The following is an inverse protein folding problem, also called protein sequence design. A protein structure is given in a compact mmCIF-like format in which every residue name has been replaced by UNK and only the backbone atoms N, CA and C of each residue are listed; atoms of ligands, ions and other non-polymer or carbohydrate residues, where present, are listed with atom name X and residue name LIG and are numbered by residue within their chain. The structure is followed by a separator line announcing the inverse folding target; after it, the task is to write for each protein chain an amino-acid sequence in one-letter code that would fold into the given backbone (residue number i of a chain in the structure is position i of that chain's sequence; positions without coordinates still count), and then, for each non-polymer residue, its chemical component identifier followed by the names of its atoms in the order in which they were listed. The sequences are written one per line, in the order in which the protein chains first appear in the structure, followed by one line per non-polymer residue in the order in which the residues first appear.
data_IF_883296875635
#
_entry.id   IF_883296875635
#
_cell.length_a   1.000
_cell.length_b   1.000
_cell.length_c   1.000
_cell.angle_alpha   90.00
_cell.angle_beta   90.00
_cell.angle_gamma   90.00
#
_symmetry.space_group_name_H-M   'P 1'
#
loop_
_entity.id
_entity.type
_entity.pdbx_description
1 polymer ?
#
# COMPACT_ATOMS: atom_id res chain seq x y z
N UNK A 1 11.09 -25.85 -7.14
CA UNK A 1 9.78 -26.53 -7.49
C UNK A 1 9.37 -26.48 -5.88
N UNK A 2 7.67 -25.94 -6.03
CA UNK A 2 7.19 -25.52 -4.55
C UNK A 2 6.36 -27.27 -4.13
N UNK A 3 6.78 -27.80 -3.22
CA UNK A 3 6.12 -29.31 -3.12
C UNK A 3 4.91 -29.41 -2.00
N UNK A 4 4.22 -27.69 -1.87
CA UNK A 4 3.49 -27.54 -0.80
C UNK A 4 2.16 -28.57 -1.20
N UNK A 5 1.24 -29.23 -1.05
CA UNK A 5 0.02 -29.72 -0.88
C UNK A 5 0.02 -31.19 -1.80
N UNK A 6 1.35 -31.46 -2.20
CA UNK A 6 1.81 -32.68 -3.05
C UNK A 6 1.57 -34.12 -2.05
N UNK A 7 2.14 -33.72 -1.10
CA UNK A 7 2.05 -34.68 0.40
C UNK A 7 1.78 -35.08 1.69
N UNK A 8 0.85 -35.79 2.06
CA UNK A 8 0.28 -35.59 3.50
C UNK A 8 1.13 -35.78 4.49
N UNK A 9 0.97 -35.11 5.59
CA UNK A 9 2.38 -34.80 6.93
C UNK A 9 2.27 -35.87 7.34
N UNK A 10 0.97 -37.07 7.19
CA UNK A 10 1.06 -38.32 7.99
C UNK A 10 1.05 -39.28 7.40
N UNK A 11 1.93 -40.75 7.58
CA UNK A 11 2.13 -41.73 6.43
C UNK A 11 0.99 -42.67 5.97
N UNK A 12 1.18 -42.79 5.08
CA UNK A 12 0.13 -43.60 4.49
C UNK A 12 -1.33 -44.31 4.99
N UNK A 13 -0.48 -45.45 5.79
CA UNK A 13 -1.24 -46.38 6.41
C UNK A 13 -2.31 -45.65 7.84
N UNK A 14 -2.21 -44.19 8.11
CA UNK A 14 -2.76 -43.56 9.16
C UNK A 14 -3.66 -42.83 8.02
N UNK A 15 -3.78 -42.72 7.22
CA UNK A 15 -4.65 -41.71 5.46
C UNK A 15 -6.09 -41.95 6.30
N UNK A 16 -6.70 -43.27 6.94
CA UNK A 16 -8.01 -43.43 6.45
C UNK A 16 -8.35 -43.19 7.79
N UNK A 17 -7.76 -43.39 8.71
CA UNK A 17 -7.62 -43.00 10.40
C UNK A 17 -7.75 -41.01 10.35
N UNK A 18 -7.04 -40.53 9.85
CA UNK A 18 -7.02 -38.80 9.58
C UNK A 18 -8.25 -38.51 8.91
N UNK A 19 -8.71 -38.87 7.65
CA UNK A 19 -9.61 -38.28 6.37
C UNK A 19 -10.83 -39.00 8.33
N UNK A 20 -10.86 -39.50 8.28
CA UNK A 20 -12.13 -39.96 9.30
C UNK A 20 -12.14 -38.76 10.41
N UNK A 21 -11.22 -38.74 10.89
CA UNK A 21 -10.75 -37.67 12.18
C UNK A 21 -11.06 -36.13 11.56
N UNK A 22 -10.87 -35.91 10.00
CA UNK A 22 -11.31 -34.66 9.73
C UNK A 22 -13.17 -34.59 9.02
N UNK A 23 -13.38 -35.68 9.00
CA UNK A 23 -14.97 -35.42 8.63
C UNK A 23 -15.52 -35.69 10.14
N UNK A 24 -15.19 -36.38 10.98
CA UNK A 24 -15.78 -36.03 12.51
C UNK A 24 -15.92 -34.57 12.67
N UNK A 25 -14.80 -34.04 12.65
CA UNK A 25 -14.29 -32.54 12.99
C UNK A 25 -15.70 -31.69 12.34
N UNK A 26 -15.26 -31.85 11.00
CA UNK A 26 -16.43 -30.83 9.81
C UNK A 26 -17.61 -31.00 10.19
N UNK A 27 -18.11 -32.53 10.16
CA UNK A 27 -19.48 -32.98 10.62
C UNK A 27 -19.83 -32.28 11.88
N UNK A 28 -19.27 -32.01 12.53
CA UNK A 28 -19.50 -31.59 14.23
C UNK A 28 -19.45 -30.11 13.92
N UNK A 29 -18.92 -29.42 13.29
CA UNK A 29 -19.23 -27.79 12.75
C UNK A 29 -20.70 -27.43 12.07
N UNK A 30 -20.84 -28.66 11.56
CA UNK A 30 -22.20 -28.54 10.60
C UNK A 30 -23.33 -28.52 11.72
N UNK A 31 -23.16 -29.71 12.68
CA UNK A 31 -24.48 -29.64 13.36
C UNK A 31 -24.92 -28.62 14.55
N UNK A 32 -23.62 -27.87 14.21
CA UNK A 32 -23.47 -26.52 15.71
C UNK A 32 -24.16 -25.08 14.35
N UNK A 33 -23.96 -25.18 13.28
CA UNK A 33 -24.58 -24.32 12.38
C UNK A 33 -26.11 -24.26 12.03
N UNK A 34 -26.77 -25.39 12.23
CA UNK A 34 -28.16 -26.10 12.63
C UNK A 34 -28.56 -25.66 14.02
N UNK A 35 -27.89 -25.83 14.85
CA UNK A 35 -28.43 -25.57 16.49
C UNK A 35 -28.81 -24.38 16.75
N UNK A 36 -28.17 -23.31 16.44
CA UNK A 36 -28.60 -22.10 16.21
C UNK A 36 -30.13 -21.35 15.10
N UNK A 37 -30.69 -22.31 14.60
CA UNK A 37 -31.89 -22.02 14.00
C UNK A 37 -32.72 -23.21 14.20
N UNK A 38 -33.94 -23.30 15.13
CA UNK A 38 -34.80 -24.02 15.44
C UNK A 38 -35.19 -23.50 16.84
N UNK A 39 -35.78 -22.48 17.23
CA UNK A 39 -36.88 -21.78 17.64
C UNK A 39 -37.84 -21.00 16.47
N UNK A 40 -38.77 -21.85 16.08
CA UNK A 40 -40.08 -21.05 15.61
C UNK A 40 -40.06 -20.81 14.03
N UNK A 41 -40.46 -21.97 13.22
CA UNK A 41 -41.16 -21.70 12.41
C UNK A 41 -41.48 -23.10 11.49
N UNK A 42 -43.02 -23.58 11.24
CA UNK A 42 -42.71 -25.46 10.82
C UNK A 42 -43.61 -24.44 9.33
N UNK A 43 -42.42 -25.37 8.38
CA UNK A 43 -43.07 -26.31 7.03
C UNK A 43 -42.67 -27.46 6.61
N UNK A 44 -44.21 -28.55 6.59
CA UNK A 44 -43.54 -29.53 6.07
C UNK A 44 -43.21 -29.70 4.73
N UNK A 45 -42.16 -30.59 4.79
CA UNK A 45 -42.02 -31.11 2.89
C UNK A 45 -41.34 -32.28 3.44
N UNK A 46 -41.82 -33.31 3.25
CA UNK A 46 -41.78 -34.80 2.87
C UNK A 46 -40.94 -34.67 1.36
N UNK A 47 -39.61 -35.18 1.12
CA UNK A 47 -38.75 -35.55 0.29
C UNK A 47 -37.70 -36.69 0.59
N UNK A 48 -37.92 -37.77 0.60
CA UNK A 48 -37.34 -39.04 0.36
C UNK A 48 -36.92 -38.98 -1.12
N UNK A 49 -35.55 -39.18 -1.54
CA UNK A 49 -35.15 -40.10 -2.45
C UNK A 49 -33.29 -40.24 -2.24
N UNK A 50 -32.91 -41.21 -2.50
CA UNK A 50 -31.54 -41.50 -2.04
C UNK A 50 -30.66 -41.97 -3.79
N UNK A 51 -29.69 -41.94 -4.21
CA UNK A 51 -29.28 -42.89 -4.95
C UNK A 51 -28.49 -41.65 -6.35
N UNK A 52 -27.01 -41.84 -6.43
CA UNK A 52 -26.27 -42.18 -6.71
C UNK A 52 -26.05 -42.25 -8.31
N UNK A 53 -25.03 -41.70 -9.12
CA UNK A 53 -24.59 -41.61 -10.24
C UNK A 53 -24.71 -41.39 -11.79
N UNK A 54 -24.27 -40.39 -12.14
CA UNK A 54 -22.63 -40.72 -13.23
C UNK A 54 -22.85 -38.91 -14.28
N UNK A 55 -21.39 -39.22 -14.83
CA UNK A 55 -21.20 -38.20 -15.68
C UNK A 55 -22.15 -37.86 -17.02
N UNK A 56 -22.27 -37.06 -17.81
CA UNK A 56 -22.04 -36.32 -19.23
C UNK A 56 -22.45 -35.18 -18.99
N UNK A 57 -21.78 -34.24 -19.69
CA UNK A 57 -21.36 -32.48 -19.79
C UNK A 57 -22.92 -32.10 -20.89
N UNK A 58 -22.73 -30.68 -20.51
CA UNK A 58 -24.11 -29.91 -21.37
C UNK A 58 -23.31 -28.53 -20.97
N UNK A 59 -23.40 -27.83 -21.59
CA UNK A 59 -22.39 -26.26 -21.45
C UNK A 59 -23.78 -25.06 -21.04
N UNK A 60 -23.75 -24.38 -20.51
CA UNK A 60 -24.65 -23.87 -19.42
C UNK A 60 -25.30 -22.32 -20.77
N UNK A 61 -26.52 -21.95 -20.77
CA UNK A 61 -27.15 -21.38 -21.63
C UNK A 61 -27.02 -19.91 -20.58
N UNK A 62 -26.38 -18.67 -21.47
CA UNK A 62 -26.35 -17.17 -20.62
C UNK A 62 -27.62 -16.75 -20.53
N UNK A 63 -27.60 -15.86 -19.77
CA UNK A 63 -28.31 -14.29 -19.12
C UNK A 63 -29.59 -14.96 -18.30
N UNK A 64 -29.37 -13.80 -17.18
CA UNK A 64 -29.71 -13.44 -16.01
C UNK A 64 -30.70 -14.17 -15.02
N UNK A 65 -31.06 -14.16 -13.86
CA UNK A 65 -31.68 -13.33 -12.83
C UNK A 65 -31.22 -14.15 -11.34
N UNK A 66 -31.15 -12.48 -10.23
CA UNK A 66 -31.04 -13.02 -9.47
C UNK A 66 -31.85 -14.07 -8.51
N UNK A 67 -30.48 -14.76 -8.50
CA UNK A 67 -30.51 -15.96 -6.76
C UNK A 67 -30.37 -15.44 -5.85
N UNK A 68 -31.54 -14.84 -4.45
CA UNK A 68 -31.24 -14.96 -3.83
C UNK A 68 -29.73 -15.22 -2.79
N UNK A 69 -28.51 -14.72 -2.51
CA UNK A 69 -27.43 -15.01 -2.03
C UNK A 69 -28.12 -16.26 -0.79
N UNK A 70 -27.99 -17.48 -1.04
CA UNK A 70 -27.66 -18.13 -0.07
C UNK A 70 -27.52 -18.14 1.05
N UNK A 71 -27.58 -17.91 2.44
CA UNK A 71 -26.87 -17.02 3.32
C UNK A 71 -25.61 -18.26 3.57
N UNK A 72 -24.38 -17.76 2.97
CA UNK A 72 -23.34 -19.31 3.10
C UNK A 72 -23.18 -19.55 4.59
N UNK A 73 -23.08 -18.13 5.41
CA UNK A 73 -23.40 -18.10 6.72
C UNK A 73 -23.95 -16.95 7.73
N UNK A 74 -25.09 -16.85 8.58
CA UNK A 74 -25.48 -15.57 9.24
C UNK A 74 -24.40 -14.69 9.14
N UNK A 75 -24.43 -13.31 8.80
CA UNK A 75 -23.36 -12.20 8.91
C UNK A 75 -22.72 -12.40 8.14
N UNK A 76 -21.97 -13.18 7.35
CA UNK A 76 -21.23 -12.67 6.24
C UNK A 76 -21.63 -11.99 5.21
N UNK A 77 -21.10 -10.86 4.94
CA UNK A 77 -20.99 -10.02 3.96
C UNK A 77 -20.11 -9.82 2.79
N UNK A 78 -20.32 -10.60 1.55
CA UNK A 78 -19.17 -10.42 0.92
C UNK A 78 -18.94 -9.43 0.26
N UNK A 79 -17.48 -9.09 -0.18
CA UNK A 79 -17.07 -7.49 -0.32
C UNK A 79 -17.93 -7.20 -1.70
N UNK A 80 -17.75 -6.44 -2.52
CA UNK A 80 -18.58 -6.02 -3.67
C UNK A 80 -18.09 -6.07 -4.41
N UNK A 81 -18.27 -6.86 -5.58
CA UNK A 81 -17.25 -7.37 -6.84
C UNK A 81 -16.59 -6.56 -7.35
N UNK A 82 -16.81 -4.99 -7.18
CA UNK A 82 -15.78 -4.05 -7.66
C UNK A 82 -15.50 -3.18 -6.71
N UNK A 83 -14.24 -3.38 -6.38
CA UNK A 83 -13.45 -2.34 -5.39
C UNK A 83 -13.26 -1.34 -6.01
N UNK A 84 -13.75 0.25 -5.49
CA UNK A 84 -13.29 1.27 -5.60
C UNK A 84 -11.97 1.81 -5.21
N UNK A 85 -11.27 1.81 -6.04
CA UNK A 85 -9.56 2.40 -6.01
C UNK A 85 -9.72 3.61 -5.65
N UNK A 86 -9.69 3.82 -4.32
CA UNK A 86 -9.43 5.16 -3.87
C UNK A 86 -7.87 5.06 -3.65
N UNK A 87 -6.99 6.19 -4.24
CA UNK A 87 -5.43 6.18 -4.05
C UNK A 87 -5.14 7.57 -4.51
N UNK A 88 -4.37 8.26 -3.44
CA UNK A 88 -3.27 10.08 -3.66
C UNK A 88 -3.00 9.97 -4.90
N UNK A 89 -2.62 8.48 -5.50
CA UNK A 89 -2.02 8.72 -7.02
C UNK A 89 -3.10 9.28 -7.97
N UNK A 90 -4.63 9.13 -7.66
CA UNK A 90 -5.43 9.81 -8.68
C UNK A 90 -5.94 10.95 -8.45
N UNK A 91 -4.94 11.65 -7.32
CA UNK A 91 -5.10 13.51 -7.62
C UNK A 91 -4.39 14.16 -8.35
N UNK A 92 -5.25 15.43 -9.00
CA UNK A 92 -4.43 15.92 -9.53
C UNK A 92 -3.08 15.98 -9.33
N UNK A 93 -1.60 16.36 -10.67
CA UNK A 93 -0.81 16.46 -10.00
C UNK A 93 -0.74 17.60 -9.67
N UNK A 94 -0.98 18.94 -9.84
CA UNK A 94 -0.91 20.09 -10.03
C UNK A 94 -1.40 20.34 -8.33
N UNK A 95 -2.63 19.91 -7.36
CA UNK A 95 -2.96 19.97 -6.41
C UNK A 95 -1.60 19.21 -5.49
N UNK A 96 -1.19 17.84 -5.84
CA UNK A 96 -0.33 17.19 -5.49
C UNK A 96 1.37 18.05 -5.12
N UNK A 97 1.69 18.67 -6.21
CA UNK A 97 2.58 19.67 -6.28
C UNK A 97 2.50 20.95 -5.35
N UNK A 98 1.41 21.52 -5.27
CA UNK A 98 1.40 22.30 -4.05
C UNK A 98 1.34 22.53 -2.83
N UNK A 99 0.76 21.03 -2.53
CA UNK A 99 0.55 20.97 -1.15
C UNK A 99 2.36 20.16 -0.86
N UNK A 100 2.74 19.55 -1.78
CA UNK A 100 4.57 19.09 -1.50
C UNK A 100 5.38 20.87 -1.45
N UNK A 101 5.05 21.47 -2.53
CA UNK A 101 6.00 23.00 -2.22
C UNK A 101 5.48 23.65 -0.70
N UNK A 102 3.84 23.64 -0.58
CA UNK A 102 3.86 24.00 0.80
C UNK A 102 4.43 23.61 1.93
N UNK A 103 4.47 22.67 2.15
CA UNK A 103 4.97 21.53 2.68
C UNK A 103 6.87 21.95 3.20
N UNK A 104 7.07 21.93 1.64
CA UNK A 104 8.57 21.92 2.00
C UNK A 104 8.96 23.63 1.93
N UNK A 105 8.19 24.54 1.75
CA UNK A 105 8.47 26.13 1.90
C UNK A 105 8.64 26.34 3.77
N UNK A 106 7.34 25.66 3.95
CA UNK A 106 7.46 25.19 5.78
C UNK A 106 8.61 24.62 6.49
N UNK A 107 9.00 23.41 5.82
CA UNK A 107 10.26 23.33 6.63
C UNK A 107 11.49 23.73 6.18
N UNK A 108 12.17 24.70 5.46
CA UNK A 108 12.82 25.47 5.00
C UNK A 108 12.62 26.74 5.82
N UNK A 109 11.77 27.09 5.85
CA UNK A 109 11.38 28.58 6.63
C UNK A 109 11.48 28.18 8.11
N UNK A 110 11.19 27.13 8.47
CA UNK A 110 10.76 26.48 9.71
C UNK A 110 12.26 26.70 10.90
N UNK A 111 13.56 27.15 9.63
CA UNK A 111 15.06 26.79 10.08
C UNK A 111 14.80 28.48 10.86
N UNK A 112 15.38 28.47 11.79
CA UNK A 112 16.07 29.82 12.41
C UNK A 112 16.92 30.27 11.84
N UNK A 113 17.02 31.44 10.81
CA UNK A 113 17.87 32.25 10.63
C UNK A 113 19.31 31.61 11.21
N UNK A 114 20.61 31.16 10.88
CA UNK A 114 21.38 31.16 11.97
C UNK A 114 21.85 31.98 12.82
N UNK A 115 21.37 30.98 14.05
CA UNK A 115 21.80 32.00 15.19
C UNK A 115 23.27 31.08 15.84
N UNK A 116 24.14 31.78 15.92
CA UNK A 116 24.88 31.23 16.02
C UNK A 116 25.22 30.72 17.50
N UNK A 117 25.49 29.40 17.71
CA UNK A 117 26.05 28.19 18.70
C UNK A 117 25.84 26.79 18.27
N UNK A 118 26.03 26.21 17.92
CA UNK A 118 27.49 25.63 19.21
C UNK A 118 28.64 24.71 18.33
N UNK A 119 29.48 24.37 18.80
CA UNK A 119 30.84 24.13 18.49
C UNK A 119 31.07 22.31 18.18
N UNK A 120 30.97 22.22 16.74
CA UNK A 120 32.04 20.88 16.54
C UNK A 120 31.89 20.98 15.11
N UNK A 121 33.25 21.14 14.49
CA UNK A 121 33.53 20.53 13.58
C UNK A 121 33.19 21.29 11.94
N UNK A 122 34.05 21.54 11.22
CA UNK A 122 33.71 22.75 9.98
C UNK A 122 33.17 21.72 8.75
N UNK A 123 32.23 21.79 7.88
CA UNK A 123 32.56 22.05 6.67
C UNK A 123 31.83 22.98 5.80
N UNK A 124 32.32 23.96 5.23
CA UNK A 124 31.70 25.06 4.09
C UNK A 124 30.99 24.31 3.00
N UNK A 125 29.64 23.25 3.45
CA UNK A 125 28.75 22.57 2.46
C UNK A 125 27.43 22.41 3.03
N UNK A 126 26.86 23.71 3.32
CA UNK A 126 25.56 23.83 3.92
C UNK A 126 24.58 24.19 3.59
N UNK A 127 23.84 22.85 2.78
CA UNK A 127 22.80 22.94 1.94
C UNK A 127 21.64 22.47 3.11
N UNK A 128 20.58 24.01 2.73
CA UNK A 128 19.53 23.92 3.87
C UNK A 128 18.32 22.67 3.47
N UNK A 129 19.00 22.22 4.79
CA UNK A 129 17.66 20.85 4.77
C UNK A 129 16.50 21.46 5.83
N UNK A 130 16.41 22.22 6.02
CA UNK A 130 15.32 23.02 6.60
C UNK A 130 15.51 22.14 7.89
N UNK A 131 14.19 22.29 8.82
CA UNK A 131 13.76 21.41 9.94
C UNK A 131 13.12 20.76 9.59
N UNK A 132 12.81 19.41 10.99
CA UNK A 132 12.38 18.32 11.14
C UNK A 132 10.36 19.04 11.61
N UNK A 133 9.66 18.65 11.14
CA UNK A 133 7.82 19.10 11.72
C UNK A 133 7.39 17.41 11.90
N UNK A 134 6.98 17.71 12.30
CA UNK A 134 5.78 16.93 13.02
C UNK A 134 4.72 16.70 12.07
N UNK A 135 4.10 15.20 11.53
CA UNK A 135 2.96 15.61 11.04
C UNK A 135 2.09 16.29 11.73
N UNK A 136 1.65 16.30 12.67
CA UNK A 136 0.63 17.33 13.32
C UNK A 136 0.97 18.82 12.62
N UNK A 137 2.10 19.36 13.43
CA UNK A 137 2.56 20.39 13.09
C UNK A 137 2.19 20.92 11.77
N UNK A 138 2.55 20.05 10.53
CA UNK A 138 2.23 20.01 9.14
C UNK A 138 0.79 20.15 8.66
N UNK A 139 0.27 18.91 9.39
CA UNK A 139 -1.72 19.23 9.17
C UNK A 139 -1.98 20.58 9.81
N UNK A 140 -1.18 21.61 10.80
CA UNK A 140 -2.16 22.64 11.42
C UNK A 140 -1.93 23.37 10.25
N UNK A 141 -1.03 23.81 9.51
CA UNK A 141 -0.40 24.47 8.68
C UNK A 141 -1.37 24.25 7.46
N UNK A 142 -1.28 23.01 7.07
CA UNK A 142 -2.19 22.93 6.10
C UNK A 142 -3.76 22.72 6.03
N UNK A 143 -4.58 23.78 4.56
CA UNK A 143 -6.08 23.97 4.83
C UNK A 143 -6.72 23.04 4.96
N UNK A 144 -7.73 23.26 6.01
CA UNK A 144 -8.71 22.31 6.36
C UNK A 144 -9.36 21.09 5.39
N UNK A 145 -9.77 22.17 3.97
CA UNK A 145 -10.12 21.76 3.07
C UNK A 145 -8.94 20.55 2.40
N UNK A 146 -8.04 20.95 2.05
CA UNK A 146 -7.13 20.23 1.74
C UNK A 146 -6.77 19.08 2.24
N UNK A 147 -6.83 18.88 4.14
CA UNK A 147 -6.59 17.71 4.49
C UNK A 147 -7.59 16.92 4.05
N UNK A 148 -9.07 17.36 4.32
CA UNK A 148 -10.55 16.54 3.87
C UNK A 148 -10.43 16.01 2.60
N UNK A 149 -9.53 16.35 1.68
CA UNK A 149 -9.53 15.57 -0.39
C UNK A 149 -8.48 14.42 0.22
N UNK A 150 -7.69 15.02 1.26
CA UNK A 150 -6.16 13.74 1.47
C UNK A 150 -7.18 12.82 2.07
N UNK A 151 -7.39 12.80 3.07
CA UNK A 151 -8.13 11.77 3.39
C UNK A 151 -9.58 11.09 2.50
N UNK A 152 -9.91 11.67 1.89
CA UNK A 152 -11.15 10.90 0.60
C UNK A 152 -10.70 10.02 -0.18
N UNK A 153 -9.17 10.36 0.17
CA UNK A 153 -8.46 9.52 -1.41
C UNK A 153 -8.23 7.97 -0.40
N UNK A 154 -8.05 7.94 0.56
CA UNK A 154 -7.79 6.62 1.84
C UNK A 154 -5.79 6.19 1.80
N UNK A 155 -5.48 7.74 1.37
CA UNK A 155 -4.14 7.30 1.95
C UNK A 155 -3.81 8.75 2.50
N UNK A 156 -4.48 9.68 2.66
CA UNK A 156 -3.55 11.24 3.99
C UNK A 156 -2.87 11.91 3.29
N UNK A 157 -2.39 12.76 4.64
CA UNK A 157 -1.08 13.18 4.02
C UNK A 157 0.39 12.43 4.32
N UNK A 158 0.43 12.19 5.47
CA UNK A 158 1.42 11.03 5.64
C UNK A 158 1.54 10.08 4.04
N UNK A 159 0.53 9.25 3.85
CA UNK A 159 0.84 8.68 2.54
C UNK A 159 1.43 9.46 1.23
N UNK A 160 0.51 10.40 1.13
CA UNK A 160 1.05 11.44 0.16
C UNK A 160 2.67 11.93 0.41
N UNK A 161 3.44 12.38 1.28
CA UNK A 161 4.70 12.59 1.98
C UNK A 161 5.63 11.36 1.49
N UNK A 162 5.38 10.48 2.20
CA UNK A 162 5.64 9.11 1.82
C UNK A 162 5.71 9.00 0.37
N UNK A 163 4.99 9.22 -0.43
CA UNK A 163 4.99 8.40 -1.81
C UNK A 163 5.86 9.85 -2.98
N UNK A 164 5.65 11.23 -2.40
CA UNK A 164 6.93 12.02 -2.04
C UNK A 164 8.27 11.63 -2.29
N UNK A 165 8.75 10.69 -2.37
CA UNK A 165 10.01 10.41 -2.01
C UNK A 165 11.14 10.90 -2.54
N UNK A 166 11.35 11.35 -3.66
CA UNK A 166 12.04 12.71 -4.07
C UNK A 166 12.54 13.71 -2.97
N UNK A 167 11.29 14.23 -2.44
CA UNK A 167 12.00 15.54 -1.41
C UNK A 167 11.60 15.29 0.07
N UNK A 168 10.88 13.98 0.23
CA UNK A 168 10.40 13.99 1.79
C UNK A 168 10.88 12.73 2.14
N UNK A 169 11.28 12.87 3.57
CA UNK A 169 12.09 11.33 4.35
C UNK A 169 10.74 11.56 5.64
N UNK A 170 9.99 10.48 5.92
CA UNK A 170 9.15 10.34 7.29
C UNK A 170 9.46 9.48 7.60
N UNK A 171 10.20 9.67 8.94
CA UNK A 171 11.13 9.02 10.17
C UNK A 171 10.27 9.55 11.55
N UNK A 172 9.68 8.14 11.97
CA UNK A 172 9.10 8.64 13.44
C UNK A 172 8.20 9.29 13.93
N UNK A 173 6.57 9.51 12.73
CA UNK A 173 5.95 10.31 12.19
C UNK A 173 6.22 11.98 11.86
N UNK A 174 7.77 12.30 12.29
CA UNK A 174 8.47 13.49 11.49
C UNK A 174 8.66 13.37 9.97
N UNK A 175 8.86 14.59 9.50
CA UNK A 175 9.19 14.99 7.87
C UNK A 175 10.21 15.67 8.01
N UNK A 176 11.00 15.38 7.23
CA UNK A 176 12.30 16.32 6.69
C UNK A 176 12.62 16.34 5.20
N UNK A 177 13.39 17.35 4.43
CA UNK A 177 13.46 17.27 3.42
C UNK A 177 14.49 15.94 3.17
N UNK A 178 14.53 15.61 2.43
CA UNK A 178 15.54 13.97 2.35
C UNK A 178 16.85 14.69 1.45
N UNK A 179 17.84 14.16 2.45
CA UNK A 179 19.40 14.83 1.94
C UNK A 179 19.90 13.82 0.80
N UNK A 180 20.23 13.39 -0.02
CA UNK A 180 20.32 12.41 -1.05
C UNK A 180 21.87 12.48 -0.88
N UNK A 181 22.96 13.46 -0.36
CA UNK A 181 24.41 13.02 0.01
C UNK A 181 24.12 11.72 1.47
N UNK A 182 23.35 11.81 2.37
CA UNK A 182 23.30 10.92 3.28
C UNK A 182 23.06 9.59 2.87
N UNK A 183 22.46 9.37 2.25
CA UNK A 183 21.91 7.98 1.67
C UNK A 183 23.30 7.39 1.47
N UNK A 184 23.17 5.78 2.66
CA UNK A 184 23.87 5.21 2.34
C UNK A 184 24.17 4.24 1.12
N UNK A 185 25.18 3.94 0.30
CA UNK A 185 25.29 3.67 -1.04
C UNK A 185 24.97 1.93 -1.41
N UNK A 186 24.00 1.78 -2.08
CA UNK A 186 22.57 1.05 -1.64
C UNK A 186 23.39 -0.32 -1.78
N UNK A 187 23.49 -0.80 -0.65
CA UNK A 187 24.57 -2.70 -0.62
C UNK A 187 24.58 -3.37 -2.26
N UNK A 188 25.51 -4.21 -2.36
CA UNK A 188 25.81 -4.26 -3.91
C UNK A 188 25.30 -5.50 -3.63
N UNK A 189 24.05 -6.09 -2.68
CA UNK A 189 23.34 -6.88 -3.13
C UNK A 189 21.68 -6.74 -3.41
N UNK A 190 21.73 -6.14 -4.79
CA UNK A 190 20.64 -6.10 -4.75
C UNK A 190 20.30 -7.16 -5.95
N UNK A 191 19.37 -8.06 -6.24
CA UNK A 191 19.22 -8.93 -7.32
C UNK A 191 19.03 -8.02 -8.75
N UNK A 192 19.56 -8.78 -10.02
CA UNK A 192 20.01 -7.75 -11.16
C UNK A 192 18.64 -7.33 -11.92
N UNK A 193 17.76 -8.24 -11.41
CA UNK A 193 16.51 -7.46 -11.96
C UNK A 193 16.16 -6.15 -11.44
N UNK A 194 16.47 -5.59 -10.16
CA UNK A 194 16.03 -4.49 -9.83
C UNK A 194 17.12 -3.53 -9.92
N UNK A 195 18.27 -3.83 -10.04
CA UNK A 195 19.20 -2.77 -10.82
C UNK A 195 18.75 -2.26 -12.52
N UNK A 196 18.43 -3.16 -13.00
CA UNK A 196 18.19 -2.81 -14.51
C UNK A 196 16.41 -1.73 -14.16
N UNK A 197 15.76 -2.24 -13.53
CA UNK A 197 14.70 -1.56 -13.69
C UNK A 197 15.20 0.26 -12.87
N UNK A 198 16.08 0.33 -11.99
CA UNK A 198 16.55 1.70 -11.48
C UNK A 198 17.31 2.58 -12.40
N UNK A 199 18.17 1.60 -13.31
CA UNK A 199 18.63 2.59 -14.92
C UNK A 199 17.48 2.82 -15.66
N UNK A 200 16.70 2.26 -15.58
CA UNK A 200 15.40 2.64 -16.93
C UNK A 200 14.71 3.92 -15.92
N UNK A 201 14.56 3.79 -14.79
CA UNK A 201 14.32 5.04 -14.06
C UNK A 201 14.96 6.04 -13.97
N UNK A 202 16.25 6.33 -14.37
CA UNK A 202 16.84 7.59 -14.55
C UNK A 202 16.83 8.36 -15.35
N UNK A 203 16.47 9.55 -14.38
CA UNK A 203 16.55 10.77 -15.44
C UNK A 203 14.99 10.53 -16.10
N UNK A 204 13.99 10.25 -16.04
CA UNK A 204 12.46 10.26 -16.50
C UNK A 204 11.63 11.10 -15.85
N UNK A 205 12.22 11.49 -14.99
CA UNK A 205 11.24 12.68 -14.19
C UNK A 205 12.54 14.21 -13.68
N UNK A 206 12.17 15.00 -14.16
CA UNK A 206 12.43 16.58 -13.34
C UNK A 206 12.80 16.16 -11.94
N UNK A 207 13.68 16.70 -11.97
CA UNK A 207 14.63 17.13 -10.32
C UNK A 207 13.51 18.17 -9.41
N UNK A 208 12.79 17.74 -8.66
CA UNK A 208 12.34 18.84 -7.63
C UNK A 208 12.93 19.97 -7.08
N UNK A 209 14.79 19.17 -6.76
CA UNK A 209 15.32 19.98 -5.98
C UNK A 209 15.77 21.28 -6.79
N UNK A 210 16.33 20.93 -7.91
CA UNK A 210 17.00 21.80 -9.04
C UNK A 210 15.78 22.89 -8.89
N UNK A 211 14.50 22.88 -9.55
CA UNK A 211 13.45 23.41 -9.91
C UNK A 211 12.84 24.38 -8.38
N UNK A 212 12.71 23.76 -7.30
CA UNK A 212 11.59 24.37 -6.69
C UNK A 212 12.71 24.88 -4.57
N UNK A 213 14.13 24.27 -4.37
CA UNK A 213 14.37 24.57 -3.49
C UNK A 213 15.55 25.08 -3.86
N UNK A 214 15.93 26.70 -2.93
CA UNK A 214 16.64 27.51 -2.89
C UNK A 214 17.89 27.36 -3.47
N UNK A 215 18.16 26.52 -2.64
CA UNK A 215 20.01 26.00 -2.64
C UNK A 215 20.30 25.11 -3.86
N UNK A 216 18.91 24.42 -5.20
CA UNK A 216 19.04 23.91 -5.97
C UNK A 216 19.22 22.30 -5.04
N UNK A 217 19.80 21.29 -6.21
CA UNK A 217 20.07 20.08 -5.97
C UNK A 217 21.28 20.12 -4.93
N UNK A 218 20.98 18.93 -4.09
CA UNK A 218 22.57 18.82 -3.18
C UNK A 218 23.35 17.52 -3.94
N UNK A 219 22.85 16.63 -5.25
CA UNK A 219 23.89 16.40 -5.84
C UNK A 219 24.36 17.05 -7.22
N UNK A 220 25.34 17.22 -7.61
CA UNK A 220 25.97 17.27 -9.05
C UNK A 220 24.14 16.19 -10.27
N UNK A 221 24.32 16.95 -11.21
CA UNK A 221 23.65 16.54 -12.20
C UNK A 221 24.14 14.92 -12.63
N UNK A 222 25.40 14.49 -12.82
CA UNK A 222 25.49 12.90 -12.97
C UNK A 222 25.06 12.05 -12.15
N UNK A 223 25.15 12.35 -10.60
CA UNK A 223 24.60 11.62 -9.76
C UNK A 223 23.18 11.83 -9.33
N UNK A 224 22.47 12.74 -9.70
CA UNK A 224 21.31 12.95 -9.89
C UNK A 224 20.35 11.74 -10.33
N UNK A 225 19.26 10.97 -9.66
CA UNK A 225 18.64 10.09 -10.27
C UNK A 225 17.83 10.67 -11.20
N UNK A 226 17.20 11.82 -11.01
CA UNK A 226 16.50 13.06 -11.79
C UNK A 226 16.81 14.08 -12.46
N UNK A 227 16.11 14.35 -13.69
CA UNK A 227 17.10 15.68 -14.80
C UNK A 227 17.00 16.99 -13.90
N UNK A 228 18.40 17.12 -14.19
CA UNK A 228 18.05 19.05 -13.68
C UNK A 228 17.99 19.58 -14.80
N UNK A 229 17.07 19.74 -15.76
CA UNK A 229 16.23 20.44 -16.89
C UNK A 229 15.59 19.50 -18.07
N UNK A 230 15.11 19.77 -19.08
CA UNK A 230 14.59 19.24 -20.05
C UNK A 230 15.63 18.47 -20.80
N UNK A 231 16.87 18.76 -21.02
CA UNK A 231 17.87 18.65 -21.68
C UNK A 231 18.19 17.37 -21.30
N UNK A 232 17.73 16.80 -20.49
CA UNK A 232 18.79 15.64 -19.24
C UNK A 232 17.46 14.58 -19.33
N UNK A 233 16.16 14.87 -19.77
CA UNK A 233 15.11 13.85 -19.62
C UNK A 233 15.05 12.84 -20.93
N UNK A 234 14.84 11.73 -20.06
CA UNK A 234 14.57 10.67 -20.84
C UNK A 234 13.54 9.78 -21.37
#
# INVERSE_FOLDING_TARGET
VSFIGKSRTYPAAECALMDEQITQFINSRRTCAAATCDRRAGFNHKGHCGGRCKEAGSEPPEDETETAGTIWMPGFQPREKVEQVRNCASLPQDFVDEVVFSVANLLLNAAPQKSCSDKQGGSMNTWNQGESLSLREVAEHLNKETLKKLKSEYGGLQTLLKNNHQVFEVLNGRVHIRDWRKEKPRSKTKPEVKRRLSAEAFKTRLCWFFIHHPDGCSLPSEACPYAHGTEELR
#
